data_IF_827893207391
#
_entry.id   IF_827893207391
#
_cell.length_a   1.000
_cell.length_b   1.000
_cell.length_c   1.000
_cell.angle_alpha   90.00
_cell.angle_beta   90.00
_cell.angle_gamma   90.00
#
_symmetry.space_group_name_H-M   'P 1'
#
loop_
_entity.id
_entity.type
_entity.pdbx_description
1 polymer ?
#
# COMPACT_ATOMS: atom_id res chain seq x y z
N UNK A 1 11.20 -13.10 -23.20
CA UNK A 1 12.42 -13.39 -23.09
C UNK A 1 12.08 -13.20 -21.34
N UNK A 2 13.71 -13.93 -20.68
CA UNK A 2 14.04 -13.73 -19.33
C UNK A 2 14.34 -12.28 -18.79
N UNK A 3 14.27 -11.94 -17.78
CA UNK A 3 14.55 -10.88 -16.94
C UNK A 3 16.03 -10.96 -16.51
N UNK A 4 16.66 -10.03 -17.40
CA UNK A 4 18.72 -10.34 -17.17
C UNK A 4 19.02 -9.80 -15.52
N UNK A 5 18.49 -8.67 -15.03
CA UNK A 5 18.15 -8.06 -13.74
C UNK A 5 18.04 -8.79 -12.92
N UNK A 6 19.01 -9.23 -11.97
CA UNK A 6 19.11 -9.84 -10.65
C UNK A 6 18.77 -9.31 -9.37
N UNK A 7 18.63 -9.45 -8.06
CA UNK A 7 18.37 -9.07 -7.29
C UNK A 7 19.72 -8.49 -6.57
N UNK A 8 20.79 -9.12 -7.11
CA UNK A 8 22.33 -8.95 -6.57
C UNK A 8 22.63 -7.63 -7.36
N UNK A 9 22.13 -7.52 -8.49
CA UNK A 9 22.38 -6.18 -9.23
C UNK A 9 21.96 -4.41 -8.34
N UNK A 10 20.82 -4.50 -8.11
CA UNK A 10 19.83 -3.78 -7.26
C UNK A 10 20.48 -3.72 -5.77
N UNK A 11 21.43 -4.84 -5.09
CA UNK A 11 21.97 -4.77 -3.55
C UNK A 11 23.20 -4.16 -4.06
N UNK A 12 23.57 -4.58 -5.68
CA UNK A 12 25.22 -3.77 -6.08
C UNK A 12 25.05 -2.54 -6.26
N UNK A 13 24.05 -1.44 -6.90
CA UNK A 13 23.23 -0.31 -6.54
C UNK A 13 23.31 0.50 -5.32
N UNK A 14 22.69 -0.53 -4.13
CA UNK A 14 22.06 0.20 -2.79
C UNK A 14 24.18 0.36 -1.96
N UNK A 15 25.01 -0.53 -2.59
CA UNK A 15 26.09 -0.16 -1.96
C UNK A 15 26.93 1.01 -2.21
N UNK A 16 26.21 1.77 -3.27
CA UNK A 16 26.79 3.20 -3.77
C UNK A 16 26.14 4.30 -2.82
N UNK A 17 24.34 4.24 -2.60
CA UNK A 17 24.13 4.65 -1.86
C UNK A 17 24.36 4.55 -0.71
N UNK A 18 24.65 3.66 0.30
CA UNK A 18 25.15 3.11 1.57
C UNK A 18 26.39 4.14 1.56
N UNK A 19 27.14 4.24 0.64
CA UNK A 19 28.26 5.03 0.63
C UNK A 19 27.98 6.53 0.65
N UNK A 20 26.53 6.92 0.37
CA UNK A 20 26.58 8.42 -0.11
C UNK A 20 26.80 8.77 -1.35
N UNK A 21 27.37 8.05 -2.38
CA UNK A 21 28.10 7.91 -3.87
C UNK A 21 27.18 8.33 -4.72
N UNK A 22 25.99 9.09 -4.30
CA UNK A 22 24.88 9.10 -5.53
C UNK A 22 25.22 9.14 -7.33
N UNK A 23 26.94 9.53 -7.39
CA UNK A 23 27.44 9.83 -8.64
C UNK A 23 27.62 8.69 -9.35
N UNK A 24 28.06 7.60 -8.37
CA UNK A 24 28.16 6.01 -8.77
C UNK A 24 27.44 5.23 -8.55
N UNK A 25 26.02 5.65 -7.61
CA UNK A 25 24.91 4.61 -7.93
C UNK A 25 23.93 5.09 -9.23
N UNK A 26 23.87 6.85 -9.50
CA UNK A 26 22.73 6.70 -10.74
C UNK A 26 23.21 5.85 -11.98
N UNK A 27 24.43 6.12 -12.96
CA UNK A 27 24.52 5.31 -13.93
C UNK A 27 23.98 3.69 -13.73
N UNK A 28 24.21 3.26 -12.65
CA UNK A 28 23.71 1.78 -12.09
C UNK A 28 22.35 1.96 -12.49
N UNK A 29 21.90 2.83 -11.46
CA UNK A 29 20.39 2.26 -11.73
C UNK A 29 19.72 3.14 -12.73
N UNK A 30 19.86 3.51 -13.61
CA UNK A 30 19.57 3.90 -14.93
C UNK A 30 19.61 2.75 -16.11
N UNK A 31 21.03 2.08 -15.69
CA UNK A 31 21.37 1.50 -17.11
C UNK A 31 20.21 -0.21 -16.66
N UNK A 32 20.21 -0.54 -15.20
CA UNK A 32 19.04 -1.62 -14.78
C UNK A 32 17.81 -1.34 -15.26
N UNK A 33 17.08 -0.01 -14.89
CA UNK A 33 16.34 0.14 -14.95
C UNK A 33 15.49 0.49 -16.66
N UNK A 34 16.46 0.95 -17.67
CA UNK A 34 16.63 0.59 -18.77
C UNK A 34 16.37 -0.90 -19.42
N UNK A 35 17.09 -1.83 -18.77
CA UNK A 35 17.45 -2.73 -19.20
C UNK A 35 15.42 -4.13 -19.34
N UNK A 36 14.97 -3.20 -17.88
CA UNK A 36 13.68 -3.95 -17.29
C UNK A 36 12.82 -3.11 -18.02
N UNK A 37 12.85 -1.95 -18.30
CA UNK A 37 11.72 -0.81 -19.30
C UNK A 37 11.52 -2.26 -21.10
N UNK A 38 13.15 -2.83 -21.39
CA UNK A 38 13.09 -2.93 -22.78
C UNK A 38 12.45 -4.22 -22.74
N UNK A 39 12.72 -5.16 -21.31
CA UNK A 39 12.50 -6.69 -21.14
C UNK A 39 11.06 -6.32 -20.56
N UNK A 40 10.35 -5.31 -20.42
CA UNK A 40 8.52 -4.96 -19.79
C UNK A 40 7.85 -4.92 -21.51
N UNK A 41 8.86 -3.99 -21.87
CA UNK A 41 7.79 -3.61 -23.19
C UNK A 41 7.87 -5.03 -24.33
N UNK A 42 8.46 -6.13 -23.95
CA UNK A 42 8.16 -7.07 -24.84
C UNK A 42 7.51 -8.43 -24.57
N UNK A 43 7.77 -8.07 -23.14
CA UNK A 43 6.96 -9.48 -22.34
C UNK A 43 5.69 -9.07 -21.52
N UNK A 44 5.75 -7.55 -21.05
CA UNK A 44 4.81 -7.13 -20.65
C UNK A 44 3.77 -5.97 -21.11
N UNK A 45 3.39 -6.09 -22.49
CA UNK A 45 3.04 -5.55 -23.48
C UNK A 45 1.69 -5.38 -22.61
N UNK A 46 1.04 -6.66 -23.41
CA UNK A 46 -0.31 -7.03 -22.88
C UNK A 46 -0.75 -7.44 -21.93
N UNK A 47 -1.39 -6.76 -21.38
CA UNK A 47 -1.87 -6.65 -19.87
C UNK A 47 -3.50 -7.05 -19.72
N UNK A 48 -4.08 -7.84 -20.80
CA UNK A 48 -5.38 -7.61 -21.13
C UNK A 48 -6.10 -9.31 -20.21
N UNK A 49 -4.76 -10.37 -20.44
CA UNK A 49 -5.32 -11.53 -19.15
C UNK A 49 -4.06 -11.85 -18.39
N UNK A 50 -3.51 -10.65 -18.13
CA UNK A 50 -1.67 -10.99 -17.15
C UNK A 50 -1.21 -9.37 -16.86
N UNK A 51 -1.19 -9.56 -15.23
CA UNK A 51 0.09 -8.47 -15.40
C UNK A 51 0.40 -8.84 -14.15
N UNK A 52 2.03 -7.94 -14.53
CA UNK A 52 3.03 -8.72 -13.43
C UNK A 52 3.39 -7.34 -12.01
N UNK A 53 3.66 -8.05 -10.89
CA UNK A 53 4.06 -7.04 -10.23
C UNK A 53 5.53 -7.68 -9.65
N UNK A 54 6.08 -7.07 -8.62
CA UNK A 54 7.22 -7.42 -7.65
C UNK A 54 6.58 -6.85 -6.38
N UNK A 55 5.66 -7.81 -5.69
CA UNK A 55 5.24 -7.39 -4.44
C UNK A 55 6.69 -7.96 -3.18
N UNK A 56 6.37 -7.47 -2.06
CA UNK A 56 7.51 -7.86 -0.96
C UNK A 56 7.00 -8.84 -0.65
N UNK A 57 5.79 -9.38 -0.44
CA UNK A 57 5.27 -10.73 0.37
C UNK A 57 3.97 -10.99 -0.14
N UNK A 58 3.59 -12.10 0.72
CA UNK A 58 2.49 -12.86 -0.06
C UNK A 58 1.07 -11.98 0.10
N UNK A 59 1.03 -11.14 1.22
CA UNK A 59 0.39 -10.21 1.93
C UNK A 59 -0.10 -9.21 1.05
N UNK A 60 0.95 -8.78 -0.05
CA UNK A 60 0.87 -7.63 -0.36
C UNK A 60 -0.22 -8.04 -1.80
N UNK A 61 0.52 -9.39 -2.16
CA UNK A 61 -0.59 -10.03 -3.16
C UNK A 61 -1.72 -10.45 -3.10
N UNK A 62 -2.57 -10.73 -1.91
CA UNK A 62 -3.40 -10.84 -1.19
C UNK A 62 -4.35 -9.53 -0.79
N UNK A 63 -3.25 -8.78 -0.94
CA UNK A 63 -4.24 -7.43 -0.69
C UNK A 63 -4.60 -6.59 -2.06
N UNK A 64 -3.72 -6.44 -2.88
CA UNK A 64 -4.05 -6.10 -3.91
C UNK A 64 -4.73 -6.98 -4.70
N UNK A 65 -5.31 -8.04 -4.66
CA UNK A 65 -6.15 -8.72 -5.20
C UNK A 65 -7.56 -8.31 -4.76
N UNK A 66 -7.10 -8.22 -3.14
CA UNK A 66 -8.94 -7.78 -2.78
C UNK A 66 -9.49 -6.36 -2.78
N UNK A 67 -8.50 -5.28 -2.77
CA UNK A 67 -8.68 -4.20 -2.90
C UNK A 67 -9.45 -3.77 -4.27
N UNK A 68 -8.42 -4.40 -5.53
CA UNK A 68 -8.07 -3.74 -6.76
C UNK A 68 -9.76 -4.44 -7.70
N UNK A 69 -9.81 -5.68 -7.19
CA UNK A 69 -10.57 -6.33 -7.38
C UNK A 69 -10.18 -7.28 -9.01
N UNK A 70 -8.95 -7.15 -9.24
CA UNK A 70 -8.35 -7.58 -10.57
C UNK A 70 -8.42 -8.63 -10.73
N UNK A 71 -9.37 -8.73 -12.22
CA UNK A 71 -9.65 -10.43 -12.80
C UNK A 71 -8.36 -10.93 -13.20
N UNK A 72 -7.34 -10.40 -13.64
CA UNK A 72 -6.40 -11.14 -14.74
C UNK A 72 -5.52 -12.10 -13.53
N UNK A 73 -4.61 -12.80 -14.60
CA UNK A 73 -3.80 -13.46 -13.69
C UNK A 73 -2.67 -12.45 -13.03
N UNK A 74 -2.62 -13.17 -11.70
CA UNK A 74 -0.95 -11.76 -11.32
C UNK A 74 0.26 -12.57 -11.35
N UNK A 75 0.89 -12.53 -11.94
CA UNK A 75 2.40 -12.95 -12.32
C UNK A 75 3.66 -11.90 -11.11
N UNK A 76 4.01 -12.94 -10.41
CA UNK A 76 4.57 -12.40 -8.81
C UNK A 76 6.44 -12.49 -9.71
N UNK A 77 7.19 -11.30 -9.58
CA UNK A 77 8.25 -11.56 -9.83
C UNK A 77 9.21 -11.71 -8.53
N UNK A 78 10.53 -12.25 -9.02
CA UNK A 78 11.20 -12.62 -7.33
C UNK A 78 12.00 -11.31 -7.53
N UNK A 79 12.41 -10.09 -8.68
CA UNK A 79 13.17 -9.45 -8.60
C UNK A 79 12.53 -8.69 -7.69
N UNK A 80 12.91 -7.19 -7.15
CA UNK A 80 12.15 -6.22 -6.21
C UNK A 80 12.43 -5.00 -7.07
N UNK A 81 11.92 -4.95 -7.91
CA UNK A 81 11.79 -4.21 -8.92
C UNK A 81 11.54 -2.54 -8.25
N UNK A 82 10.16 -2.80 -7.77
CA UNK A 82 9.66 -1.41 -7.07
C UNK A 82 10.45 -0.80 -6.49
N UNK A 83 11.70 -1.62 -5.68
CA UNK A 83 12.93 -0.71 -4.54
C UNK A 83 13.52 -0.42 -5.75
N UNK A 84 14.02 -0.78 -6.86
CA UNK A 84 14.66 -0.15 -7.75
C UNK A 84 14.17 1.03 -7.99
N UNK A 85 13.53 1.22 -8.53
CA UNK A 85 12.58 2.08 -9.47
C UNK A 85 12.47 3.35 -7.59
N UNK A 86 12.24 2.68 -6.67
CA UNK A 86 12.25 4.06 -5.89
C UNK A 86 13.43 4.48 -5.37
N UNK A 87 14.87 3.54 -5.47
CA UNK A 87 16.01 3.98 -4.83
C UNK A 87 16.63 4.97 -6.40
N UNK A 88 16.16 4.83 -7.65
CA UNK A 88 16.61 5.81 -8.58
C UNK A 88 15.52 7.15 -8.15
N UNK A 89 14.41 7.12 -7.77
CA UNK A 89 13.51 8.28 -7.65
C UNK A 89 14.36 8.97 -6.55
N UNK A 90 14.63 8.32 -5.43
CA UNK A 90 15.87 8.65 -4.37
C UNK A 90 17.06 9.71 -4.80
N UNK A 91 17.87 9.22 -5.83
CA UNK A 91 18.87 9.91 -6.65
C UNK A 91 18.45 11.02 -7.07
N UNK A 92 17.18 10.85 -7.58
CA UNK A 92 16.80 12.08 -8.47
C UNK A 92 15.94 13.30 -7.80
N UNK A 93 15.97 13.05 -6.66
CA UNK A 93 15.16 13.87 -5.50
C UNK A 93 16.72 14.75 -5.05
N UNK A 94 17.73 13.89 -4.54
CA UNK A 94 18.83 14.39 -4.06
C UNK A 94 19.50 15.58 -5.20
N UNK A 95 19.39 15.35 -6.40
CA UNK A 95 19.80 16.14 -7.78
C UNK A 95 19.14 16.87 -8.13
N UNK A 96 17.93 16.97 -7.03
CA UNK A 96 16.20 18.17 -7.51
C UNK A 96 16.22 17.46 -8.95
N UNK A 97 16.28 16.86 -9.75
CA UNK A 97 15.33 16.37 -10.57
C UNK A 97 13.58 15.63 -10.09
N UNK A 98 13.26 16.34 -10.08
CA UNK A 98 11.56 15.82 -9.22
C UNK A 98 10.98 15.63 -10.54
N UNK A 99 11.24 15.99 -11.73
CA UNK A 99 10.26 15.32 -12.88
C UNK A 99 10.53 13.70 -12.95
N UNK A 100 12.24 13.52 -13.07
CA UNK A 100 12.63 12.27 -13.37
C UNK A 100 12.28 11.25 -12.04
N UNK A 101 12.36 12.03 -10.95
CA UNK A 101 11.59 11.18 -9.63
C UNK A 101 10.00 10.98 -9.40
N UNK A 102 9.40 11.74 -10.00
CA UNK A 102 8.13 11.25 -10.13
C UNK A 102 8.06 10.26 -11.25
N UNK A 103 8.65 10.20 -12.50
CA UNK A 103 8.65 9.09 -13.46
C UNK A 103 9.07 7.49 -12.45
N UNK A 104 10.38 7.54 -11.83
CA UNK A 104 10.63 6.56 -11.08
C UNK A 104 9.78 6.23 -10.01
N UNK A 105 9.24 6.99 -9.64
CA UNK A 105 7.74 6.53 -8.28
C UNK A 105 7.01 6.11 -9.15
N UNK A 106 6.18 6.45 -10.15
CA UNK A 106 5.03 5.76 -10.96
C UNK A 106 5.13 4.53 -11.59
N UNK A 107 6.63 4.54 -11.71
CA UNK A 107 6.92 2.68 -12.04
C UNK A 107 7.63 2.18 -10.21
N UNK A 108 7.76 2.73 -9.38
CA UNK A 108 7.77 1.89 -8.23
C UNK A 108 5.96 1.04 -7.95
N UNK A 109 5.40 2.38 -7.89
CA UNK A 109 3.80 2.34 -7.75
C UNK A 109 3.18 1.18 -8.82
N UNK A 110 3.52 1.38 -9.73
CA UNK A 110 3.51 0.18 -10.82
C UNK A 110 4.01 -1.33 -10.30
N UNK A 111 5.05 -1.36 -9.93
CA UNK A 111 5.58 -2.41 -9.47
C UNK A 111 5.05 -3.15 -8.24
N UNK A 112 5.21 -2.58 -7.02
CA UNK A 112 4.17 -2.40 -5.96
C UNK A 112 3.30 -1.84 -5.70
N UNK A 113 2.23 -1.95 -5.93
CA UNK A 113 0.86 -0.83 -5.80
C UNK A 113 0.29 -1.19 -4.53
N UNK A 114 0.55 -2.04 -3.34
CA UNK A 114 0.47 -2.19 -2.01
C UNK A 114 1.68 -1.14 -1.09
N UNK A 115 2.63 -0.92 -1.37
CA UNK A 115 3.37 -0.16 -0.77
C UNK A 115 2.89 1.14 -0.44
N UNK A 116 2.17 1.74 0.44
CA UNK A 116 1.57 2.84 0.79
C UNK A 116 3.50 3.94 0.31
N UNK A 117 4.70 3.40 0.77
CA UNK A 117 5.70 4.59 1.17
C UNK A 117 5.55 5.37 -0.53
N UNK A 118 5.74 4.28 -0.89
CA UNK A 118 6.14 4.60 -2.68
C UNK A 118 4.84 5.75 -3.35
N UNK A 119 3.86 5.56 -2.60
CA UNK A 119 2.47 6.60 -2.99
C UNK A 119 2.78 7.56 -2.56
N UNK A 120 3.01 8.00 -0.98
CA UNK A 120 2.96 9.36 -0.35
C UNK A 120 4.23 9.57 -0.51
N UNK A 121 5.68 9.35 -1.33
CA UNK A 121 6.31 9.86 -1.96
C UNK A 121 6.27 10.57 -3.45
N UNK A 122 5.28 9.53 -4.29
CA UNK A 122 4.73 9.71 -5.20
C UNK A 122 3.72 11.27 -4.96
N UNK A 123 3.42 11.01 -4.33
CA UNK A 123 2.11 12.18 -3.98
C UNK A 123 2.90 13.96 -3.35
N UNK A 124 3.83 13.80 -2.62
CA UNK A 124 4.46 14.89 -1.83
C UNK A 124 4.97 15.21 -3.18
N UNK A 125 5.65 14.12 -4.46
CA UNK A 125 6.56 15.11 -5.66
C UNK A 125 5.27 15.54 -6.59
N UNK A 126 4.48 15.02 -6.41
CA UNK A 126 3.06 15.71 -7.44
C UNK A 126 3.18 17.53 -6.36
N UNK A 127 2.87 17.26 -5.07
CA UNK A 127 2.45 18.21 -4.23
C UNK A 127 3.83 19.75 -4.94
N UNK A 128 4.74 19.34 -4.99
CA UNK A 128 5.95 19.84 -5.31
C UNK A 128 6.29 20.79 -6.81
N UNK A 129 5.47 19.63 -7.54
CA UNK A 129 5.27 20.33 -8.87
C UNK A 129 4.03 20.98 -9.16
N UNK A 130 3.32 21.17 -7.94
CA UNK A 130 2.26 22.19 -8.18
C UNK A 130 0.96 21.56 -8.11
N UNK A 131 1.14 19.66 -9.04
CA UNK A 131 -0.35 18.93 -9.20
C UNK A 131 -0.92 18.84 -7.96
N UNK A 132 -1.41 19.68 -7.01
CA UNK A 132 -2.67 19.48 -5.88
C UNK A 132 -3.51 18.72 -5.68
N UNK A 133 -4.07 18.36 -7.05
CA UNK A 133 -5.32 16.83 -7.50
C UNK A 133 -4.88 16.03 -7.22
N UNK A 134 -3.41 15.48 -7.56
CA UNK A 134 -2.92 14.59 -7.99
C UNK A 134 -1.93 14.10 -6.66
N UNK A 135 -1.57 14.98 -5.69
CA UNK A 135 -1.52 14.90 -4.31
C UNK A 135 -2.77 14.11 -3.46
N UNK A 136 -2.94 14.53 -3.64
CA UNK A 136 -4.75 14.75 -2.65
C UNK A 136 -5.30 13.30 -2.94
N UNK A 137 -5.65 13.10 -4.25
CA UNK A 137 -5.76 11.54 -5.05
C UNK A 137 -5.18 10.50 -4.42
N UNK A 138 -3.69 10.59 -4.25
CA UNK A 138 -2.82 9.62 -4.27
C UNK A 138 -2.75 9.77 -2.48
N UNK A 139 -2.67 10.22 -2.05
CA UNK A 139 -3.00 10.63 -0.57
C UNK A 139 -4.15 9.88 -0.05
N UNK A 140 -5.13 9.90 -0.55
CA UNK A 140 -6.67 9.05 -0.12
C UNK A 140 -6.67 7.94 -0.34
N UNK A 141 -5.69 7.46 -1.90
CA UNK A 141 -5.86 5.77 -1.72
C UNK A 141 -5.17 4.90 -1.37
N UNK A 142 -4.65 5.53 -0.28
CA UNK A 142 -3.30 5.14 0.89
C UNK A 142 -4.21 4.27 1.70
N UNK A 143 -5.41 5.49 2.17
CA UNK A 143 -6.50 4.64 2.94
C UNK A 143 -6.75 3.84 3.00
N UNK A 144 -7.34 2.84 1.55
CA UNK A 144 -7.74 1.51 1.28
C UNK A 144 -6.66 0.36 1.13
N UNK A 145 -5.70 0.66 1.08
CA UNK A 145 -4.18 -0.28 1.43
C UNK A 145 -3.55 0.12 2.68
N UNK A 146 -3.37 0.91 3.13
CA UNK A 146 -2.46 1.07 4.39
C UNK A 146 -2.43 -0.07 5.95
N UNK A 147 -1.45 -0.43 5.66
CA UNK A 147 -1.45 -1.57 7.07
C UNK A 147 -0.57 -1.25 8.06
N UNK A 148 -0.22 0.21 8.13
CA UNK A 148 0.49 0.76 9.08
C UNK A 148 -0.33 1.88 9.65
N UNK A 149 -0.55 2.40 11.15
CA UNK A 149 -0.71 3.78 11.46
C UNK A 149 0.05 5.07 11.09
N UNK A 150 1.14 5.04 10.52
CA UNK A 150 2.16 6.01 9.95
C UNK A 150 1.59 6.85 8.84
N UNK A 151 1.52 5.20 7.69
CA UNK A 151 1.22 5.57 6.52
C UNK A 151 -0.15 6.50 6.59
N UNK A 152 -1.24 5.32 7.27
CA UNK A 152 -2.37 6.01 7.55
C UNK A 152 -2.36 7.33 8.28
N UNK A 153 -1.48 7.41 9.15
CA UNK A 153 -1.48 9.04 9.99
C UNK A 153 -1.06 10.13 8.84
N UNK A 154 -0.13 9.95 7.89
CA UNK A 154 0.68 10.86 6.58
C UNK A 154 -0.38 10.83 5.84
N UNK A 155 -1.22 9.83 5.10
CA UNK A 155 -2.32 10.17 4.47
C UNK A 155 -3.74 10.71 5.03
N UNK A 156 -4.01 10.87 5.89
CA UNK A 156 -4.58 12.12 6.93
C UNK A 156 -3.84 13.31 6.62
N UNK A 157 -2.88 13.14 7.15
CA UNK A 157 -2.40 14.81 7.41
C UNK A 157 -2.21 15.55 5.54
N UNK A 158 -2.00 15.01 4.97
CA UNK A 158 -1.81 15.78 3.54
C UNK A 158 -3.44 15.68 3.24
N UNK A 159 -4.34 15.47 3.17
CA UNK A 159 -5.47 15.42 2.89
C UNK A 159 -6.07 16.50 3.85
N UNK A 160 -5.79 16.77 5.40
CA UNK A 160 -6.45 17.84 5.78
C UNK A 160 -5.64 18.49 5.43
N UNK A 161 -4.41 19.00 5.15
CA UNK A 161 -3.37 20.03 4.47
C UNK A 161 -3.98 20.43 3.21
N UNK A 162 -4.40 19.38 2.51
CA UNK A 162 -5.20 20.06 1.08
C UNK A 162 -6.35 21.00 1.48
N UNK A 163 -7.67 20.00 1.89
CA UNK A 163 -9.15 20.48 2.63
C UNK A 163 -8.72 21.95 3.15
N UNK A 164 -7.83 22.15 4.04
CA UNK A 164 -7.42 23.39 4.90
C UNK A 164 -6.66 24.42 3.55
N UNK A 165 -6.31 24.15 2.78
CA UNK A 165 -6.10 25.05 1.71
C UNK A 165 -7.02 25.23 0.92
N UNK A 166 -8.04 24.56 0.56
CA UNK A 166 -9.41 24.96 -0.33
C UNK A 166 -10.37 25.71 0.70
N UNK A 167 -9.95 25.53 1.87
CA UNK A 167 -10.80 26.41 3.00
C UNK A 167 -12.26 25.52 3.51
N UNK A 168 -12.10 23.97 3.59
CA UNK A 168 -12.78 23.01 4.17
C UNK A 168 -12.14 22.73 5.63
N UNK A 169 -12.42 23.65 6.13
CA UNK A 169 -11.92 23.67 7.89
C UNK A 169 -12.53 22.52 8.31
N UNK A 170 -14.31 22.07 8.08
CA UNK A 170 -14.89 20.36 8.87
C UNK A 170 -13.84 19.51 8.46
N UNK A 171 -13.96 19.39 7.23
CA UNK A 171 -13.10 18.06 6.76
C UNK A 171 -11.37 18.17 6.74
N UNK A 172 -10.78 19.02 7.33
CA UNK A 172 -9.45 19.61 8.12
C UNK A 172 -9.44 19.32 9.36
N UNK A 173 -10.08 19.88 10.09
CA UNK A 173 -10.35 18.93 11.43
C UNK A 173 -10.49 17.34 11.73
N UNK A 174 -11.69 16.95 10.63
CA UNK A 174 -11.73 15.42 10.85
C UNK A 174 -10.45 14.83 10.69
N UNK A 175 -9.88 15.09 9.56
CA UNK A 175 -8.72 14.58 8.74
C UNK A 175 -7.31 14.81 10.02
N UNK A 176 -7.31 15.68 10.31
CA UNK A 176 -6.30 15.77 11.62
C UNK A 176 -6.37 15.22 12.97
N UNK A 177 -7.38 15.50 13.15
CA UNK A 177 -8.00 14.27 14.50
C UNK A 177 -7.79 12.76 13.89
N UNK A 178 -8.18 12.03 13.00
CA UNK A 178 -7.58 11.05 12.48
C UNK A 178 -6.62 10.55 12.45
N UNK A 179 -5.79 12.01 11.92
CA UNK A 179 -4.03 12.05 11.82
C UNK A 179 -3.12 11.66 13.31
N UNK A 180 -4.14 12.37 14.11
CA UNK A 180 -3.35 12.49 15.61
C UNK A 180 -3.47 11.19 16.04
N UNK A 181 -4.47 10.52 16.26
CA UNK A 181 -4.83 9.38 16.35
C UNK A 181 -4.17 8.42 15.45
N UNK A 182 -3.47 8.02 14.98
CA UNK A 182 -2.60 7.30 13.88
C UNK A 182 -1.23 7.21 14.05
N UNK A 183 -0.97 9.20 13.96
CA UNK A 183 0.96 8.94 13.95
C UNK A 183 0.66 10.30 15.00
N UNK A 184 0.41 10.51 15.86
CA UNK A 184 0.65 11.68 16.77
C UNK A 184 1.91 12.52 16.71
N UNK A 185 3.11 11.49 16.91
CA UNK A 185 4.47 11.98 16.74
C UNK A 185 4.73 12.52 15.44
N UNK A 186 4.20 12.17 14.37
CA UNK A 186 5.15 12.44 13.07
C UNK A 186 4.58 13.74 12.95
N UNK A 187 5.91 14.38 12.35
CA UNK A 187 5.97 15.72 11.79
C UNK A 187 4.69 16.50 10.84
N UNK A 188 4.60 15.58 9.85
CA UNK A 188 3.56 15.78 9.24
C UNK A 188 2.17 16.42 9.72
N UNK A 189 1.91 15.21 10.96
CA UNK A 189 0.72 15.42 11.54
C UNK A 189 0.66 16.50 12.24
N UNK A 190 1.83 16.65 13.15
CA UNK A 190 2.07 17.95 14.13
C UNK A 190 1.86 18.88 13.48
N UNK A 191 2.24 19.30 12.42
CA UNK A 191 2.33 20.55 11.78
C UNK A 191 1.12 20.83 11.02
N UNK A 192 0.12 19.94 10.20
CA UNK A 192 -1.16 20.11 9.85
C UNK A 192 -2.02 20.11 11.81
N UNK A 193 -1.92 19.94 12.81
CA UNK A 193 -2.81 19.78 13.66
C UNK A 193 -2.82 21.73 14.18
N UNK A 194 -1.16 22.00 14.09
CA UNK A 194 -0.68 23.27 14.38
C UNK A 194 -1.62 24.34 13.05
N UNK A 195 -1.55 23.78 12.10
CA UNK A 195 -2.13 24.71 10.86
C UNK A 195 -3.14 24.95 10.98
N UNK A 196 -4.07 23.62 12.05
CA UNK A 196 -6.08 23.82 11.97
C UNK A 196 -5.98 24.44 13.07
N UNK A 197 -5.32 24.13 14.05
CA UNK A 197 -5.76 24.93 15.38
C UNK A 197 -5.98 26.49 15.09
N UNK A 198 -4.88 26.77 14.23
CA UNK A 198 -4.42 28.70 14.04
C UNK A 198 -5.34 28.77 12.85
N UNK A 199 -5.72 28.46 12.38
CA UNK A 199 -6.67 29.03 11.03
C UNK A 199 -8.19 28.45 11.02
N UNK A 200 -8.79 27.27 11.63
CA UNK A 200 -9.98 27.13 11.58
C UNK A 200 -10.51 27.45 12.44
N UNK A 201 -12.40 28.47 12.48
CA UNK A 201 -12.82 28.82 13.42
C UNK A 201 -13.19 27.81 14.60
N UNK A 202 -13.00 28.06 16.04
CA UNK A 202 -13.30 27.80 17.47
C UNK A 202 -14.14 27.15 17.27
N UNK A 203 -15.66 26.87 16.59
CA UNK A 203 -16.73 26.64 16.37
C UNK A 203 -15.99 25.08 15.85
N UNK A 204 -15.29 24.91 14.99
CA UNK A 204 -14.87 23.94 14.16
C UNK A 204 -14.35 22.92 15.02
N UNK A 205 -13.24 24.01 15.45
CA UNK A 205 -12.10 22.76 16.77
C UNK A 205 -13.52 22.59 17.62
N UNK A 206 -14.68 22.86 18.84
CA UNK A 206 -15.02 22.52 19.82
C UNK A 206 -16.17 21.73 19.14
N UNK A 207 -16.35 21.28 17.65
CA UNK A 207 -17.35 20.50 16.95
C UNK A 207 -17.52 19.26 17.53
N UNK A 208 -17.94 18.20 17.51
CA UNK A 208 -18.26 16.64 17.79
C UNK A 208 -17.63 16.21 16.88
N UNK A 209 -16.72 14.78 17.11
CA UNK A 209 -16.15 13.78 16.15
C UNK A 209 -17.08 13.07 15.07
N UNK A 210 -18.92 12.91 15.63
CA UNK A 210 -19.55 12.36 14.66
C UNK A 210 -19.93 13.20 13.66
N UNK A 211 -20.11 14.26 13.90
CA UNK A 211 -20.62 15.78 12.88
C UNK A 211 -19.25 15.64 11.71
N UNK A 212 -17.94 15.96 12.18
CA UNK A 212 -16.55 15.81 11.69
C UNK A 212 -16.61 14.61 10.84
N UNK A 213 -16.85 13.48 11.12
CA UNK A 213 -16.95 12.03 10.27
C UNK A 213 -17.60 12.20 8.81
N UNK A 214 -18.95 12.46 9.50
CA UNK A 214 -19.73 12.64 8.48
C UNK A 214 -19.91 13.95 7.29
N UNK A 215 -19.06 14.88 7.58
CA UNK A 215 -18.66 15.37 6.54
C UNK A 215 -17.49 15.10 5.94
N UNK A 216 -16.40 14.52 6.34
CA UNK A 216 -15.53 13.65 5.72
C UNK A 216 -15.53 12.76 4.93
N UNK A 217 -16.45 12.40 5.29
CA UNK A 217 -17.29 11.03 4.46
C UNK A 217 -18.13 11.48 3.14
N UNK A 218 -18.40 12.44 3.38
CA UNK A 218 -19.60 13.24 1.88
C UNK A 218 -18.52 13.87 1.45
N UNK A 219 -17.15 14.24 1.26
CA UNK A 219 -15.67 14.02 0.44
C UNK A 219 -15.78 13.02 -0.26
N UNK A 220 -16.08 11.78 0.45
CA UNK A 220 -15.73 10.65 -0.35
C UNK A 220 -14.65 9.83 0.30
N UNK A 221 -14.11 10.71 1.84
CA UNK A 221 -13.03 10.41 2.67
C UNK A 221 -13.36 9.07 3.24
N UNK A 222 -12.75 7.73 3.47
CA UNK A 222 -12.67 6.87 4.15
C UNK A 222 -12.54 7.48 5.94
N UNK A 223 -13.25 6.94 6.75
CA UNK A 223 -13.00 6.97 8.15
C UNK A 223 -12.44 5.89 9.20
N UNK A 224 -12.96 5.22 8.34
CA UNK A 224 -12.61 3.72 9.20
C UNK A 224 -10.90 3.09 8.75
N UNK A 225 -10.72 2.15 9.18
CA UNK A 225 -9.65 1.65 8.49
C UNK A 225 -9.77 0.63 7.76
N UNK A 226 -9.09 0.15 6.49
CA UNK A 226 -9.87 -1.16 5.52
C UNK A 226 -10.05 -2.74 6.21
N UNK A 227 -11.19 -2.84 6.34
CA UNK A 227 -11.49 -4.17 7.01
C UNK A 227 -10.39 -5.19 6.15
N UNK A 228 -11.02 -4.77 4.91
CA UNK A 228 -10.18 -5.96 4.33
C UNK A 228 -9.04 -6.31 4.06
N UNK A 229 -7.70 -4.94 4.35
CA UNK A 229 -6.60 -5.48 4.40
C UNK A 229 -6.12 -5.96 6.09
N UNK A 230 -6.96 -5.47 7.04
CA UNK A 230 -7.21 -6.62 8.18
C UNK A 230 -7.54 -8.00 8.09
N UNK A 231 -8.30 -8.22 7.46
CA UNK A 231 -8.68 -9.85 7.05
C UNK A 231 -7.40 -10.16 5.99
N UNK A 232 -7.06 -9.87 5.54
CA UNK A 232 -5.72 -10.17 4.40
C UNK A 232 -4.39 -10.67 5.04
N UNK A 233 -3.97 -9.67 6.32
CA UNK A 233 -3.30 -9.58 7.34
C UNK A 233 -3.44 -10.99 8.63
N UNK A 234 -4.45 -11.23 8.65
CA UNK A 234 -5.07 -12.45 9.78
C UNK A 234 -5.00 -13.86 8.60
N UNK A 235 -5.24 -13.57 7.43
CA UNK A 235 -5.08 -15.00 7.01
C UNK A 235 -3.70 -15.14 6.61
N UNK A 236 -3.29 -14.56 6.35
CA UNK A 236 -1.13 -14.68 6.31
C UNK A 236 -0.87 -14.88 7.56
N UNK A 237 -1.44 -14.22 8.45
CA UNK A 237 -1.18 -14.78 9.95
C UNK A 237 -1.24 -16.34 10.11
N UNK A 238 -2.60 -16.81 9.78
CA UNK A 238 -2.60 -18.15 9.95
C UNK A 238 -1.94 -18.91 8.59
N UNK A 239 -1.58 -18.24 7.72
CA UNK A 239 -0.80 -19.67 6.75
C UNK A 239 0.79 -19.51 7.19
N UNK A 240 1.41 -17.97 7.57
CA UNK A 240 2.73 -18.42 7.92
C UNK A 240 2.80 -19.39 9.87
N UNK A 241 1.40 -19.18 10.55
CA UNK A 241 1.84 -20.18 11.77
C UNK A 241 1.47 -21.82 11.57
N UNK A 242 0.69 -21.95 9.97
CA UNK A 242 0.92 -23.53 10.00
C UNK A 242 2.08 -23.81 9.22
N UNK A 243 2.60 -23.01 8.54
CA UNK A 243 4.48 -23.09 7.54
C UNK A 243 5.18 -22.91 9.21
N UNK A 244 5.24 -22.71 10.54
CA UNK A 244 5.75 -22.92 11.79
C UNK A 244 6.52 -20.99 11.37
N UNK A 245 6.39 -20.38 10.60
CA UNK A 245 6.87 -18.86 11.00
C UNK A 245 6.08 -18.35 11.77
N UNK A 246 6.39 -18.61 13.35
CA UNK A 246 6.04 -17.65 13.88
C UNK A 246 6.49 -16.38 14.04
N UNK A 247 7.11 -15.36 13.70
CA UNK A 247 7.36 -14.36 13.95
C UNK A 247 7.16 -13.48 12.27
N UNK A 248 6.34 -14.42 11.44
CA UNK A 248 5.67 -13.72 10.27
C UNK A 248 3.61 -13.48 10.72
N UNK A 249 4.22 -14.64 11.91
CA UNK A 249 2.21 -14.92 11.95
C UNK A 249 2.38 -13.38 12.80
N UNK A 250 3.24 -13.60 14.03
CA UNK A 250 3.46 -12.57 14.91
C UNK A 250 3.04 -11.01 14.40
N UNK A 251 4.09 -10.77 13.10
CA UNK A 251 4.14 -9.31 12.71
C UNK A 251 2.82 -9.29 12.23
N UNK A 252 2.07 -10.18 11.33
CA UNK A 252 0.82 -9.71 10.70
C UNK A 252 -0.87 -9.55 11.55
N UNK A 253 -0.40 -10.09 13.00
CA UNK A 253 -1.54 -10.45 14.00
C UNK A 253 -1.67 -8.79 14.32
N UNK A 254 -0.29 -8.43 14.84
CA UNK A 254 0.04 -7.44 15.54
C UNK A 254 -0.05 -5.93 14.84
N UNK A 255 -0.04 -5.95 12.88
CA UNK A 255 -0.46 -5.10 12.21
C UNK A 255 -1.93 -4.83 12.42
N UNK A 256 -2.45 -6.13 11.91
CA UNK A 256 -3.80 -6.22 12.04
C UNK A 256 -4.55 -5.78 13.31
N UNK A 257 -4.16 -6.11 14.53
CA UNK A 257 -4.69 -5.68 15.91
C UNK A 257 -4.52 -3.99 15.90
N UNK A 258 -3.28 -3.67 15.48
CA UNK A 258 -3.12 -1.97 15.79
C UNK A 258 -3.97 -0.84 14.49
N UNK A 259 -4.67 -1.97 13.29
CA UNK A 259 -5.13 -1.50 12.37
C UNK A 259 -6.74 -1.21 12.52
N UNK A 260 -7.24 -2.15 13.19
CA UNK A 260 -8.47 -2.53 13.62
C UNK A 260 -8.70 -2.67 15.19
N UNK A 261 -8.22 -2.24 16.07
CA UNK A 261 -8.18 -3.17 17.39
C UNK A 261 -8.43 -4.28 18.16
N UNK A 262 -8.27 -4.27 19.03
CA UNK A 262 -8.22 -5.74 19.92
C UNK A 262 -9.48 -6.26 19.63
N UNK A 263 -10.50 -6.31 19.76
CA UNK A 263 -11.92 -6.59 19.74
C UNK A 263 -12.42 -7.41 19.01
N UNK A 264 -11.94 -6.54 17.65
CA UNK A 264 -12.64 -6.19 16.19
C UNK A 264 -11.14 -7.69 15.45
N UNK A 265 -10.05 -7.70 16.21
CA UNK A 265 -8.88 -8.42 15.49
C UNK A 265 -9.28 -10.36 15.64
N UNK A 266 -9.76 -9.96 17.00
CA UNK A 266 -10.02 -11.29 17.51
C UNK A 266 -11.91 -11.73 16.73
N UNK A 267 -12.89 -11.01 16.98
CA UNK A 267 -13.80 -11.28 16.34
C UNK A 267 -13.76 -11.87 14.57
N UNK A 268 -12.98 -10.69 13.66
CA UNK A 268 -12.23 -11.75 12.63
C UNK A 268 -11.64 -12.93 12.48
N UNK A 269 -10.95 -13.54 13.58
CA UNK A 269 -10.21 -14.29 13.53
C UNK A 269 -10.86 -15.75 13.71
N UNK A 270 -11.97 -15.43 14.51
CA UNK A 270 -12.82 -16.41 15.22
C UNK A 270 -13.21 -16.80 13.70
N UNK A 271 -13.86 -15.71 12.76
CA UNK A 271 -14.84 -15.68 11.35
C UNK A 271 -14.24 -16.19 10.72
N UNK A 272 -12.63 -16.40 10.44
CA UNK A 272 -11.70 -17.06 9.55
C UNK A 272 -11.34 -18.43 9.70
N UNK A 273 -11.30 -18.67 11.10
CA UNK A 273 -11.49 -20.04 11.48
C UNK A 273 -12.64 -20.77 11.29
N UNK A 274 -14.08 -20.27 11.47
CA UNK A 274 -15.20 -20.79 11.08
C UNK A 274 -14.98 -21.32 9.62
N UNK A 275 -14.72 -19.96 8.56
CA UNK A 275 -14.89 -20.17 6.97
C UNK A 275 -13.99 -21.33 6.96
N UNK A 276 -12.95 -21.15 7.39
CA UNK A 276 -11.45 -22.64 7.26
C UNK A 276 -12.36 -23.93 7.60
N UNK A 277 -12.78 -23.87 8.60
CA UNK A 277 -13.92 -25.43 9.13
C UNK A 277 -14.94 -25.62 8.22
N UNK A 278 -15.66 -24.55 7.62
CA UNK A 278 -16.52 -24.98 6.85
C UNK A 278 -15.92 -25.11 5.49
N UNK A 279 -15.04 -25.03 5.02
CA UNK A 279 -14.54 -25.23 3.92
C UNK A 279 -13.81 -26.53 4.19
N UNK A 280 -12.77 -27.37 5.20
CA UNK A 280 -12.83 -28.20 5.18
C UNK A 280 -13.24 -29.08 5.10
N UNK A 281 -15.01 -28.91 5.52
CA UNK A 281 -15.91 -30.19 5.89
C UNK A 281 -16.54 -30.26 4.08
N UNK A 282 -16.89 -29.12 3.71
CA UNK A 282 -16.71 -29.25 2.71
C UNK A 282 -16.12 -29.96 1.26
N UNK A 283 -14.94 -29.90 1.07
CA UNK A 283 -13.77 -30.93 0.49
C UNK A 283 -13.61 -31.93 1.16
N UNK A 284 -13.97 -32.58 2.33
CA UNK A 284 -14.39 -33.86 2.91
C UNK A 284 -15.55 -34.50 2.11
N UNK A 285 -16.38 -33.62 2.07
CA UNK A 285 -17.85 -34.47 1.42
C UNK A 285 -18.09 -34.21 -0.21
N UNK A 286 -16.72 -33.74 -0.74
CA UNK A 286 -17.09 -33.20 -2.36
C UNK A 286 -15.73 -34.21 -2.91
N UNK A 287 -15.90 -35.83 -2.49
CA UNK A 287 -15.53 -36.11 -4.20
C UNK A 287 -14.91 -37.85 -3.53
N UNK A 288 -15.23 -39.12 -4.52
CA UNK A 288 -15.71 -39.16 -5.69
C UNK A 288 -16.85 -40.16 -5.83
N UNK A 289 -18.17 -39.41 -6.17
CA UNK A 289 -18.90 -40.48 -7.28
C UNK A 289 -18.47 -40.66 -9.21
N UNK A 290 -17.21 -40.98 -8.92
CA UNK A 290 -16.80 -42.10 -10.50
C UNK A 290 -16.65 -43.11 -10.22
N UNK A 291 -17.73 -43.91 -10.16
CA UNK A 291 -17.44 -45.65 -10.89
C UNK A 291 -18.13 -45.50 -11.84
N UNK A 292 -17.30 -46.07 -12.99
CA UNK A 292 -17.86 -46.43 -14.20
C UNK A 292 -18.85 -47.57 -14.36
N UNK A 293 -19.76 -47.21 -15.01
CA UNK A 293 -20.16 -48.81 -15.64
C UNK A 293 -20.06 -49.13 -16.64
N UNK A 294 -19.36 -50.04 -16.55
CA UNK A 294 -19.21 -51.32 -17.82
C UNK A 294 -20.60 -51.51 -18.80
N UNK A 295 -20.20 -50.97 -19.69
CA UNK A 295 -21.46 -51.51 -20.90
C UNK A 295 -21.06 -53.10 -21.28
N UNK A 296 -21.31 -53.60 -20.82
CA UNK A 296 -21.82 -55.60 -21.04
C UNK A 296 -22.98 -55.44 -22.06
N UNK A 297 -23.16 -55.98 -23.02
CA UNK A 297 -24.54 -56.69 -24.09
C UNK A 297 -25.42 -55.47 -24.53
#
# INVERSE_FOLDING_TARGET
MDLAVQASDIAYAESFLAAGDLDGALPVLESLTHEVQTWAEETCADTSERQWFAFDDAFERLAYRRVEKDPRHLEQLEVPLARLYSDLAFVYIQVQDFAQAREALMQAVRWNPMNCSYRLDLAELNRVLGEKQEWAALSNSVLERATDTLSRGRAYANLGAFFLGEGGFGPAEACARLAERSAAGDSRVVRLRHNVMTSAPSEIIEAEDGQLMAQLSLEGIETAPSTEIAICLLMCATDAAQEGDTARATDYTIRARDLVGEEAAKALISLIHESDAELAQEEQSGSPLSSAQPVEE
#
